data_IF_668738825900
#
_entry.id   IF_668738825900
#
_cell.length_a   1.000
_cell.length_b   1.000
_cell.length_c   1.000
_cell.angle_alpha   90.00
_cell.angle_beta   90.00
_cell.angle_gamma   90.00
#
_symmetry.space_group_name_H-M   'P 1'
#
loop_
_entity.id
_entity.type
_entity.pdbx_description
1 polymer ?
#
# COMPACT_ATOMS: atom_id res chain seq x y z
N UNK A 1 16.76 24.07 64.92
CA UNK A 1 17.48 24.99 64.74
C UNK A 1 17.76 25.83 62.94
N UNK A 2 17.17 26.82 63.28
CA UNK A 2 17.43 28.35 63.09
C UNK A 2 18.89 28.59 62.36
N UNK A 3 18.82 29.25 61.55
CA UNK A 3 18.21 30.48 60.65
C UNK A 3 18.74 30.68 59.29
N UNK A 4 18.15 31.62 58.61
CA UNK A 4 17.82 32.99 58.09
C UNK A 4 18.76 33.78 57.93
N UNK A 5 18.77 34.40 56.95
CA UNK A 5 19.22 36.22 56.53
C UNK A 5 20.25 36.00 55.67
N UNK A 6 20.32 37.18 54.80
CA UNK A 6 20.09 38.52 54.55
C UNK A 6 20.86 38.70 52.97
N UNK A 7 20.38 39.56 52.18
CA UNK A 7 20.62 40.23 51.12
C UNK A 7 20.91 41.90 51.97
N UNK A 8 21.71 43.17 51.32
CA UNK A 8 21.57 43.78 50.10
C UNK A 8 22.44 44.30 49.39
N UNK A 9 21.91 45.90 48.83
CA UNK A 9 22.54 47.03 47.89
C UNK A 9 23.26 46.57 46.57
N UNK A 10 22.15 47.69 45.58
CA UNK A 10 22.34 48.83 45.42
C UNK A 10 23.44 49.93 44.52
N UNK A 11 22.57 49.79 43.83
CA UNK A 11 23.23 51.81 43.56
C UNK A 11 23.54 52.04 41.54
N UNK A 12 23.02 52.43 40.73
CA UNK A 12 22.32 53.21 40.75
C UNK A 12 22.65 54.47 39.38
N UNK A 13 21.77 54.80 38.75
CA UNK A 13 21.77 55.71 37.17
C UNK A 13 22.10 55.62 36.12
N UNK A 14 21.02 55.61 34.84
CA UNK A 14 20.76 56.75 34.24
C UNK A 14 21.45 57.18 33.11
N UNK A 15 21.58 57.66 31.87
CA UNK A 15 19.92 57.92 31.45
C UNK A 15 19.78 57.62 29.48
N UNK A 16 18.68 57.39 28.76
CA UNK A 16 17.89 58.22 28.35
C UNK A 16 18.14 57.91 26.67
N UNK A 17 18.18 57.76 25.76
CA UNK A 17 17.86 57.66 24.49
C UNK A 17 16.57 57.54 23.83
N UNK A 18 15.85 58.33 23.86
CA UNK A 18 14.39 58.28 23.19
C UNK A 18 14.45 58.04 21.95
N UNK A 19 13.99 57.13 20.77
CA UNK A 19 14.00 57.42 19.47
C UNK A 19 12.40 57.11 18.86
N UNK A 20 11.29 57.20 18.47
CA UNK A 20 9.99 57.44 18.50
C UNK A 20 9.71 56.74 16.97
N UNK A 21 8.77 56.13 16.54
CA UNK A 21 8.00 56.24 15.74
C UNK A 21 7.94 54.42 13.98
N UNK A 22 7.75 53.75 14.90
CA UNK A 22 6.17 53.35 14.49
C UNK A 22 6.03 52.38 13.27
N UNK A 23 5.25 51.63 12.62
CA UNK A 23 5.06 49.87 12.82
C UNK A 23 4.56 49.39 11.57
N UNK A 24 5.18 48.60 11.02
CA UNK A 24 4.98 48.10 9.69
C UNK A 24 5.38 46.24 10.00
N UNK A 25 4.45 45.21 9.98
CA UNK A 25 4.37 44.55 10.32
C UNK A 25 5.16 43.40 8.99
N UNK A 26 5.93 42.58 9.62
CA UNK A 26 6.53 41.51 8.91
C UNK A 26 5.74 39.95 10.00
N UNK A 27 4.41 39.68 10.08
CA UNK A 27 4.39 38.27 10.68
C UNK A 27 5.25 37.83 10.42
N UNK A 28 6.25 37.09 11.41
CA UNK A 28 6.72 36.02 11.06
C UNK A 28 5.87 34.68 10.54
N UNK A 29 5.70 34.56 9.73
CA UNK A 29 5.18 33.42 9.28
C UNK A 29 6.37 32.06 9.73
N UNK A 30 5.33 31.49 10.95
CA UNK A 30 5.57 30.37 11.13
C UNK A 30 5.73 29.25 9.73
N UNK A 31 7.23 29.20 9.58
CA UNK A 31 7.99 28.10 8.35
C UNK A 31 7.86 27.07 9.10
N UNK A 32 6.78 26.25 8.83
CA UNK A 32 6.72 24.86 9.70
C UNK A 32 7.74 24.51 8.80
N UNK A 33 8.70 23.75 9.04
CA UNK A 33 10.09 23.78 8.63
C UNK A 33 9.70 21.88 8.22
N UNK A 34 8.64 22.15 7.58
CA UNK A 34 8.85 20.02 6.59
C UNK A 34 10.23 19.29 6.71
N UNK A 35 10.43 18.78 7.66
CA UNK A 35 11.58 17.75 7.82
C UNK A 35 12.02 17.11 5.93
N UNK A 36 12.62 17.56 5.34
CA UNK A 36 13.13 16.60 3.88
C UNK A 36 13.60 16.01 3.99
N UNK A 37 12.91 14.48 4.44
CA UNK A 37 13.61 13.27 4.61
C UNK A 37 13.98 13.03 2.98
N UNK A 38 15.34 12.65 3.12
CA UNK A 38 16.18 12.32 1.85
C UNK A 38 15.07 10.90 1.99
N UNK A 39 15.36 10.69 0.13
CA UNK A 39 14.80 9.21 -0.30
C UNK A 39 15.60 8.03 0.29
N UNK A 40 16.73 7.80 0.56
CA UNK A 40 16.97 6.75 0.98
C UNK A 40 16.55 5.96 2.31
N UNK A 41 15.51 7.43 3.39
CA UNK A 41 14.68 6.42 4.02
C UNK A 41 13.66 5.91 3.59
N UNK A 42 13.07 6.24 2.31
CA UNK A 42 11.60 5.52 1.94
C UNK A 42 12.46 4.22 1.20
N UNK A 43 13.36 4.42 0.83
CA UNK A 43 14.45 3.07 -0.07
C UNK A 43 14.26 2.05 0.82
N UNK A 44 15.15 2.37 2.54
CA UNK A 44 15.42 1.10 3.46
C UNK A 44 13.61 0.76 3.82
N UNK A 45 12.61 1.54 4.01
CA UNK A 45 11.33 1.04 4.59
C UNK A 45 10.78 0.19 3.77
N UNK A 46 10.99 0.41 2.08
CA UNK A 46 10.39 -0.92 1.58
C UNK A 46 11.47 -1.62 1.10
N UNK A 47 12.82 -1.66 0.95
CA UNK A 47 13.57 -3.08 0.82
C UNK A 47 13.43 -3.65 1.72
N UNK A 48 12.97 -5.22 1.63
CA UNK A 48 13.19 -6.17 2.17
C UNK A 48 14.52 -6.64 2.44
N UNK A 49 14.72 -7.15 3.74
CA UNK A 49 15.94 -8.68 3.83
C UNK A 49 16.02 -9.59 2.93
N UNK A 50 16.99 -10.12 2.40
CA UNK A 50 17.12 -11.71 1.72
C UNK A 50 15.99 -12.17 2.42
N UNK A 51 16.90 -12.84 3.43
CA UNK A 51 15.43 -13.76 4.16
C UNK A 51 14.44 -13.50 4.14
N UNK A 52 14.00 -12.09 4.57
CA UNK A 52 12.65 -11.81 4.41
C UNK A 52 11.78 -12.07 3.22
N UNK A 53 12.70 -11.69 1.97
CA UNK A 53 12.02 -11.83 0.18
C UNK A 53 11.93 -13.17 0.45
N UNK A 54 12.62 -14.05 0.62
CA UNK A 54 12.90 -15.72 0.19
C UNK A 54 11.74 -16.16 1.27
N UNK A 55 11.31 -15.83 2.99
CA UNK A 55 9.82 -16.00 3.30
C UNK A 55 8.73 -15.18 2.92
N UNK A 56 8.55 -14.32 2.74
CA UNK A 56 7.63 -13.64 1.92
C UNK A 56 7.67 -14.24 0.80
N UNK A 57 8.12 -14.95 -0.20
CA UNK A 57 8.18 -15.28 -1.45
C UNK A 57 7.40 -16.69 -1.19
N UNK A 58 7.86 -17.31 -0.34
CA UNK A 58 6.80 -19.07 0.03
C UNK A 58 5.29 -18.72 0.44
N UNK A 59 5.46 -17.68 1.27
CA UNK A 59 4.08 -16.94 1.18
C UNK A 59 2.91 -16.69 0.38
N UNK A 60 4.15 -15.97 -0.56
CA UNK A 60 3.15 -15.59 -1.71
C UNK A 60 2.91 -16.74 -2.95
N UNK A 61 3.37 -17.84 -2.47
CA UNK A 61 3.30 -18.56 -3.79
C UNK A 61 2.19 -19.60 -3.08
N UNK A 62 2.31 -19.97 -1.97
CA UNK A 62 0.90 -20.47 -0.93
C UNK A 62 -0.04 -19.72 -1.13
N UNK A 63 -0.14 -18.83 -0.87
CA UNK A 63 -1.41 -17.87 -1.36
C UNK A 63 -2.32 -18.05 -2.64
N UNK A 64 -1.08 -17.76 -3.73
CA UNK A 64 -1.99 -18.02 -4.80
C UNK A 64 -1.72 -19.53 -5.11
N UNK A 65 -1.79 -20.32 -4.83
CA UNK A 65 -2.23 -22.10 -4.92
C UNK A 65 -3.05 -22.22 -4.43
N UNK A 66 -3.68 -20.97 -3.15
CA UNK A 66 -5.07 -21.63 -2.73
C UNK A 66 -5.51 -20.25 -2.91
N UNK A 67 -6.19 -19.67 -3.42
CA UNK A 67 -7.06 -18.63 -3.65
C UNK A 67 -8.05 -18.40 -2.49
N UNK A 68 -7.92 -17.04 -2.02
CA UNK A 68 -8.32 -16.72 -0.50
C UNK A 68 -8.26 -17.29 0.41
N UNK A 69 -6.64 -17.84 0.64
CA UNK A 69 -6.40 -18.43 1.98
C UNK A 69 -5.52 -17.16 2.37
N UNK A 70 -5.57 -16.25 3.50
CA UNK A 70 -4.78 -15.96 3.95
C UNK A 70 -3.04 -16.26 4.59
N UNK A 71 -2.27 -15.43 4.10
CA UNK A 71 -0.86 -15.39 4.51
C UNK A 71 -0.40 -14.26 5.25
N UNK A 72 0.66 -14.00 5.81
CA UNK A 72 1.29 -13.19 6.35
C UNK A 72 2.86 -12.92 6.36
N UNK A 73 3.12 -11.92 5.47
CA UNK A 73 4.38 -11.11 4.82
C UNK A 73 5.06 -10.40 6.14
N UNK A 74 6.53 -10.26 6.24
CA UNK A 74 7.04 -9.15 6.92
C UNK A 74 6.24 -7.74 6.33
N UNK A 75 6.47 -7.13 7.78
CA UNK A 75 6.25 -5.70 7.71
C UNK A 75 7.47 -4.52 7.97
N UNK A 76 7.55 -4.19 7.46
CA UNK A 76 8.27 -2.70 7.43
C UNK A 76 8.12 -1.44 7.58
N UNK A 77 8.66 -0.14 7.62
CA UNK A 77 8.51 0.95 7.78
C UNK A 77 7.20 1.62 6.76
N UNK A 78 7.35 1.37 5.63
CA UNK A 78 6.53 1.78 4.33
C UNK A 78 5.81 0.45 4.37
N UNK A 79 4.76 0.91 3.14
CA UNK A 79 3.67 0.12 2.49
C UNK A 79 4.25 -1.16 2.12
N UNK A 80 3.55 -2.11 2.92
CA UNK A 80 3.73 -3.93 2.79
C UNK A 80 3.59 -4.28 1.35
N UNK A 81 2.56 -3.57 0.39
CA UNK A 81 2.52 -3.94 -1.42
C UNK A 81 4.06 -3.35 -1.80
N UNK A 82 4.47 -2.27 -1.43
CA UNK A 82 5.70 -2.44 -1.58
C UNK A 82 7.18 -3.28 -1.39
N UNK A 83 6.82 -3.46 -0.06
CA UNK A 83 7.93 -4.69 0.09
C UNK A 83 7.80 -5.84 -0.34
N UNK A 84 6.65 -6.08 -0.25
CA UNK A 84 6.34 -7.55 -1.72
C UNK A 84 6.74 -7.21 -2.88
N UNK A 85 6.36 -6.11 -3.47
CA UNK A 85 7.16 -5.99 -5.00
C UNK A 85 7.90 -5.50 -5.30
N UNK A 86 9.26 -4.96 -3.98
CA UNK A 86 10.52 -5.23 -3.84
C UNK A 86 11.26 -6.18 -3.51
N UNK A 87 10.32 -7.51 -2.92
CA UNK A 87 11.05 -8.90 -3.18
C UNK A 87 11.00 -9.31 -4.37
N UNK A 88 10.14 -9.17 -5.21
CA UNK A 88 9.81 -10.06 -6.32
C UNK A 88 10.63 -8.83 -7.64
N UNK A 89 10.54 -7.39 -7.42
CA UNK A 89 10.98 -7.02 -8.67
C UNK A 89 12.86 -7.38 -8.94
N UNK A 90 13.46 -7.10 -9.82
CA UNK A 90 14.68 -6.55 -10.08
C UNK A 90 14.62 -5.84 -11.75
N UNK A 91 15.90 -5.50 -12.52
CA UNK A 91 16.44 -4.69 -13.32
C UNK A 91 15.31 -5.21 -14.57
N UNK A 92 14.78 -6.62 -14.67
CA UNK A 92 13.71 -7.11 -16.06
C UNK A 92 12.70 -7.14 -15.84
N UNK A 93 12.11 -6.41 -14.40
CA UNK A 93 10.92 -6.04 -14.23
C UNK A 93 10.39 -5.25 -14.47
N UNK A 94 9.98 -4.32 -15.53
CA UNK A 94 9.48 -2.64 -15.49
C UNK A 94 7.94 -2.82 -14.49
N UNK A 95 8.34 -1.48 -13.65
CA UNK A 95 7.10 -1.47 -12.57
C UNK A 95 6.65 0.12 -12.26
N UNK A 96 5.58 -0.11 -12.23
CA UNK A 96 4.77 1.23 -12.05
C UNK A 96 4.39 1.56 -10.48
N UNK A 97 3.73 2.15 -9.80
CA UNK A 97 3.40 2.43 -8.83
C UNK A 97 1.91 3.44 -9.03
N UNK A 98 0.92 3.30 -8.29
CA UNK A 98 -0.38 3.95 -8.49
C UNK A 98 -0.40 4.49 -7.33
N UNK A 99 -0.13 5.86 -7.01
CA UNK A 99 0.28 6.67 -5.75
C UNK A 99 -1.08 7.48 -5.99
N UNK A 100 -1.11 8.23 -4.66
CA UNK A 100 -2.02 8.97 -4.28
C UNK A 100 -1.16 10.55 -5.08
N UNK A 101 -2.21 11.72 -4.86
CA UNK A 101 -1.15 12.74 -5.41
C UNK A 101 -0.12 13.29 -4.01
N UNK A 102 0.98 13.66 -4.40
CA UNK A 102 2.44 13.80 -3.26
C UNK A 102 2.47 12.69 -3.13
N UNK A 103 2.28 11.61 -3.12
CA UNK A 103 2.96 10.03 -3.07
C UNK A 103 4.05 9.69 -3.84
N UNK A 104 4.06 10.46 -4.68
CA UNK A 104 5.21 9.89 -6.42
C UNK A 104 6.48 9.29 -5.69
N UNK A 105 7.26 9.46 -4.56
CA UNK A 105 7.91 9.20 -3.67
C UNK A 105 8.90 7.28 -3.60
N UNK A 106 6.80 7.09 -3.40
CA UNK A 106 7.40 5.46 -3.42
C UNK A 106 7.56 4.92 -4.50
N UNK A 107 7.06 5.50 -5.79
CA UNK A 107 7.64 4.68 -7.07
C UNK A 107 9.45 4.75 -7.12
N UNK A 108 10.26 6.16 -6.72
CA UNK A 108 11.34 6.26 -6.94
C UNK A 108 11.87 5.30 -5.71
N UNK A 109 11.53 5.12 -4.93
CA UNK A 109 12.24 4.48 -3.27
C UNK A 109 12.12 3.10 -3.99
N UNK A 110 10.68 2.72 -5.11
CA UNK A 110 10.93 0.75 -5.72
C UNK A 110 12.16 0.70 -6.47
N UNK A 111 12.10 1.82 -7.14
CA UNK A 111 12.81 2.46 -8.62
C UNK A 111 14.59 1.80 -7.81
N UNK A 112 14.94 2.53 -6.69
CA UNK A 112 16.06 3.07 -6.22
C UNK A 112 16.26 1.48 -5.72
N UNK A 113 15.25 1.08 -4.75
CA UNK A 113 15.39 -0.11 -4.11
C UNK A 113 15.63 -1.55 -4.81
N UNK A 114 15.33 -1.19 -6.25
CA UNK A 114 15.47 -2.82 -7.37
C UNK A 114 15.87 -3.35 -8.22
N UNK A 115 16.43 -1.53 -8.35
CA UNK A 115 16.90 -1.04 -9.71
C UNK A 115 15.87 -1.50 -11.40
N UNK A 116 14.75 -1.56 -10.87
CA UNK A 116 13.30 -2.17 -11.60
C UNK A 116 13.18 -1.10 -12.50
N UNK A 117 12.94 -1.03 -13.86
CA UNK A 117 13.04 0.04 -14.85
C UNK A 117 11.40 0.42 -14.80
N UNK A 118 11.00 1.81 -14.38
CA UNK A 118 10.12 2.63 -14.41
C UNK A 118 8.75 2.71 -15.80
N UNK A 119 7.66 2.09 -15.40
CA UNK A 119 6.91 2.47 -16.79
C UNK A 119 5.48 2.90 -16.61
N UNK A 120 4.70 3.07 -17.27
CA UNK A 120 3.61 3.65 -17.07
C UNK A 120 2.50 2.31 -17.15
N UNK A 121 1.41 2.02 -16.37
CA UNK A 121 0.80 1.06 -15.83
C UNK A 121 0.69 -0.11 -17.13
N UNK A 122 -0.01 0.39 -18.20
CA UNK A 122 -0.09 -0.31 -19.81
C UNK A 122 1.10 -1.06 -20.00
N UNK A 123 2.30 -0.96 -19.34
CA UNK A 123 4.06 -1.33 -20.29
C UNK A 123 4.34 -2.11 -19.30
N UNK A 124 3.45 -2.18 -17.81
CA UNK A 124 4.68 -2.50 -16.75
C UNK A 124 4.42 -4.09 -16.31
N UNK A 125 4.91 -5.31 -16.27
CA UNK A 125 4.90 -5.98 -15.89
C UNK A 125 4.69 -6.71 -14.25
N UNK A 126 4.85 -5.07 -13.49
CA UNK A 126 4.65 -5.79 -12.25
C UNK A 126 3.84 -4.00 -11.74
N UNK A 127 2.49 -3.68 -11.55
CA UNK A 127 2.01 -2.65 -10.76
C UNK A 127 1.45 -2.84 -9.22
N UNK A 128 1.93 -2.00 -8.82
CA UNK A 128 2.11 -1.85 -6.87
C UNK A 128 0.92 -0.93 -7.53
N UNK A 129 -0.53 -1.23 -6.55
CA UNK A 129 -1.54 0.03 -5.90
C UNK A 129 -1.89 0.60 -4.93
N UNK A 130 -1.27 1.48 -4.39
CA UNK A 130 -1.16 2.47 -3.07
C UNK A 130 -2.60 3.04 -3.17
N UNK A 131 -3.01 3.17 -3.66
CA UNK A 131 -4.56 3.91 -3.96
C UNK A 131 -5.75 2.88 -4.77
N UNK A 132 -6.84 2.83 -4.43
CA UNK A 132 -7.73 2.44 -5.36
C UNK A 132 -7.48 2.52 -6.73
N UNK A 133 -7.11 1.30 -7.66
CA UNK A 133 -6.74 1.56 -8.79
C UNK A 133 -8.43 2.05 -9.73
N UNK A 134 -8.36 2.42 -10.58
CA UNK A 134 -9.87 2.87 -11.66
C UNK A 134 -9.59 1.60 -12.39
N UNK A 135 -11.13 1.18 -12.83
CA UNK A 135 -11.80 0.30 -13.66
C UNK A 135 -10.82 0.08 -15.06
N UNK A 136 -10.81 1.18 -15.57
CA UNK A 136 -9.78 1.33 -16.88
C UNK A 136 -8.25 1.17 -16.37
N UNK A 137 -7.67 1.11 -15.45
CA UNK A 137 -6.00 1.28 -15.26
C UNK A 137 -6.26 -0.64 -14.85
N UNK A 138 -6.91 -1.05 -14.41
CA UNK A 138 -6.74 -2.61 -14.33
C UNK A 138 -7.17 -3.21 -15.90
N UNK A 139 -8.01 -3.00 -16.71
CA UNK A 139 -8.86 -3.42 -18.16
C UNK A 139 -7.27 -3.07 -18.67
N UNK A 140 -6.41 -1.76 -18.78
CA UNK A 140 -5.05 -1.05 -19.44
C UNK A 140 -4.10 -2.40 -19.12
N UNK A 141 -4.24 -3.40 -18.22
CA UNK A 141 -3.28 -3.81 -17.66
C UNK A 141 -2.51 -4.51 -18.97
N UNK A 142 -1.22 -4.94 -19.11
CA UNK A 142 -1.23 -6.50 -19.77
C UNK A 142 -1.33 -7.60 -19.16
N UNK A 143 -2.00 -8.30 -20.23
CA UNK A 143 -2.47 -9.99 -19.96
C UNK A 143 -1.77 -11.01 -20.44
N UNK A 144 -0.98 -10.51 -21.52
CA UNK A 144 -0.05 -11.57 -22.09
C UNK A 144 -1.37 -11.60 -23.16
N UNK A 145 -1.25 -13.11 -23.60
CA UNK A 145 -2.47 -13.86 -24.78
C UNK A 145 -2.12 -14.94 -24.28
N UNK A 146 -2.80 -16.08 -25.28
CA UNK A 146 -2.98 -17.83 -25.04
C UNK A 146 -2.02 -17.98 -25.32
N UNK A 147 -1.23 -17.76 -26.14
CA UNK A 147 0.44 -18.41 -25.75
C UNK A 147 1.54 -17.75 -25.42
N UNK A 148 1.38 -16.74 -24.57
CA UNK A 148 2.47 -16.25 -23.51
C UNK A 148 1.48 -15.18 -22.87
N UNK A 149 1.11 -16.30 -21.90
CA UNK A 149 0.56 -16.03 -20.61
C UNK A 149 1.58 -15.33 -19.63
N UNK A 150 2.81 -15.26 -19.60
CA UNK A 150 3.98 -15.13 -18.63
C UNK A 150 3.62 -13.83 -19.04
N UNK A 151 3.20 -12.97 -20.32
CA UNK A 151 3.75 -11.64 -20.52
C UNK A 151 2.37 -10.87 -19.40
N UNK A 152 1.38 -11.43 -19.05
CA UNK A 152 0.46 -10.47 -17.81
C UNK A 152 0.84 -10.25 -16.88
N UNK A 153 0.71 -9.25 -16.33
CA UNK A 153 0.98 -8.39 -15.13
C UNK A 153 0.39 -8.47 -14.23
N UNK A 154 1.39 -8.32 -13.12
CA UNK A 154 1.25 -8.80 -11.71
C UNK A 154 0.79 -7.40 -10.96
N UNK A 155 -0.60 -7.20 -10.08
CA UNK A 155 -1.21 -6.04 -9.27
C UNK A 155 -1.15 -6.64 -7.99
N UNK A 156 -0.43 -6.35 -7.69
CA UNK A 156 -0.04 -5.84 -6.03
C UNK A 156 -1.01 -4.68 -5.31
N UNK A 157 -2.30 -4.93 -4.75
CA UNK A 157 -3.00 -3.85 -4.72
C UNK A 157 -2.91 -3.78 -2.77
N UNK A 158 -2.74 -2.79 -2.67
CA UNK A 158 -3.12 -2.34 -1.04
C UNK A 158 -4.87 -2.08 -0.52
N UNK A 159 -4.74 -3.04 0.37
CA UNK A 159 -5.91 -3.27 0.69
C UNK A 159 -6.03 -2.23 2.56
N UNK A 160 -7.36 -2.25 2.90
CA UNK A 160 -8.03 -1.72 4.47
C UNK A 160 -7.53 -3.42 5.28
N UNK A 161 -8.27 -3.82 4.94
CA UNK A 161 -8.14 -5.55 5.92
C UNK A 161 -9.01 -6.52 4.68
N UNK A 162 -8.50 -7.29 5.18
CA UNK A 162 -8.42 -8.95 5.05
C UNK A 162 -9.23 -10.09 5.60
N UNK A 163 -10.12 -10.52 5.54
CA UNK A 163 -10.64 -11.25 6.27
C UNK A 163 -11.64 -12.86 5.79
N UNK A 164 -10.92 -14.21 6.11
CA UNK A 164 -11.02 -15.37 5.26
C UNK A 164 -11.81 -16.25 6.25
N UNK A 165 -12.73 -17.27 5.17
CA UNK A 165 -13.70 -17.98 6.42
C UNK A 165 -13.50 -18.27 7.89
N UNK A 166 -14.37 -17.24 8.54
CA UNK A 166 -15.17 -17.41 9.73
C UNK A 166 -16.42 -17.21 9.68
N UNK A 167 -17.48 -17.07 10.42
CA UNK A 167 -18.30 -16.79 10.31
C UNK A 167 -18.44 -14.79 10.41
N UNK A 168 -18.63 -14.28 8.80
CA UNK A 168 -18.31 -12.85 8.67
C UNK A 168 -19.47 -12.87 9.95
N UNK A 169 -19.58 -11.90 10.64
CA UNK A 169 -20.90 -11.05 11.15
C UNK A 169 -21.78 -10.34 9.98
N UNK A 170 -23.10 -10.78 9.89
CA UNK A 170 -23.76 -10.49 8.59
C UNK A 170 -23.98 -8.78 9.06
N UNK A 171 -23.19 -8.37 8.11
CA UNK A 171 -23.21 -6.70 6.96
C UNK A 171 -23.10 -5.35 8.44
N UNK A 172 -23.60 -6.04 9.86
CA UNK A 172 -23.93 -4.94 10.99
C UNK A 172 -22.92 -5.45 11.90
N UNK A 173 -21.46 -4.66 12.24
CA UNK A 173 -21.05 -5.04 13.54
C UNK A 173 -19.93 -6.25 13.85
N UNK A 174 -19.03 -6.56 12.96
CA UNK A 174 -17.51 -6.84 13.22
C UNK A 174 -17.27 -5.87 14.47
N UNK A 175 -17.11 -6.01 15.75
CA UNK A 175 -16.42 -4.92 16.52
C UNK A 175 -15.04 -4.46 16.15
N UNK A 176 -14.62 -3.39 15.25
CA UNK A 176 -13.17 -3.24 14.80
C UNK A 176 -12.91 -3.56 13.75
N UNK A 177 -13.92 -3.74 12.60
CA UNK A 177 -13.83 -3.86 11.35
C UNK A 177 -14.44 -2.42 10.93
N UNK A 178 -13.28 -1.80 10.46
CA UNK A 178 -13.09 0.10 9.81
C UNK A 178 -14.32 -0.39 8.47
N UNK A 179 -15.13 0.09 8.36
CA UNK A 179 -15.96 0.59 7.22
C UNK A 179 -16.83 -0.69 6.20
N UNK A 180 -17.54 -0.31 4.70
CA UNK A 180 -17.63 -1.26 4.10
C UNK A 180 -16.34 -2.26 3.42
N UNK A 181 -16.83 -3.36 2.87
CA UNK A 181 -16.06 -4.30 2.39
C UNK A 181 -16.47 -5.03 1.83
N UNK A 182 -16.44 -5.27 0.57
CA UNK A 182 -16.32 -6.55 -0.47
C UNK A 182 -16.45 -7.46 -0.13
N UNK A 183 -17.08 -8.53 -0.38
CA UNK A 183 -17.09 -10.22 -0.47
C UNK A 183 -17.39 -10.74 -1.47
N UNK A 184 -16.46 -11.86 -1.61
CA UNK A 184 -15.45 -12.17 -3.07
C UNK A 184 -16.18 -13.40 -2.66
N UNK A 185 -16.76 -14.79 -3.06
CA UNK A 185 -17.07 -15.68 -3.68
C UNK A 185 -15.83 -16.48 -4.80
N UNK A 186 -14.97 -17.09 -4.03
CA UNK A 186 -14.02 -17.93 -5.10
C UNK A 186 -13.76 -19.15 -5.42
N UNK A 187 -13.93 -18.93 -6.64
CA UNK A 187 -13.88 -20.76 -6.95
C UNK A 187 -12.39 -21.20 -8.10
N UNK A 188 -12.12 -22.33 -8.69
CA UNK A 188 -10.91 -22.76 -9.25
C UNK A 188 -10.12 -23.39 -8.47
N UNK A 189 -8.91 -23.29 -9.84
CA UNK A 189 -7.69 -24.24 -9.25
C UNK A 189 -7.35 -23.97 -7.76
N UNK A 190 -7.35 -24.81 -6.84
CA UNK A 190 -6.62 -24.35 -5.71
C UNK A 190 -7.63 -24.14 -4.48
N UNK A 191 -9.00 -24.47 -5.13
CA UNK A 191 -10.13 -23.81 -3.89
C UNK A 191 -11.26 -24.99 -4.20
N UNK A 192 -11.13 -25.49 -3.22
CA UNK A 192 -12.43 -26.95 -2.73
C UNK A 192 -13.75 -26.63 -2.85
N UNK A 193 -14.55 -26.53 -3.88
CA UNK A 193 -15.60 -25.49 -3.72
C UNK A 193 -16.15 -24.18 -4.41
N UNK A 194 -16.26 -23.80 -3.17
CA UNK A 194 -15.83 -22.13 -3.09
C UNK A 194 -15.26 -21.52 -1.49
N UNK A 195 -14.60 -20.35 -1.76
CA UNK A 195 -14.53 -19.86 -0.38
C UNK A 195 -14.49 -18.31 -0.90
N UNK A 196 -14.72 -17.91 0.50
CA UNK A 196 -15.48 -16.50 0.74
C UNK A 196 -14.32 -15.46 1.13
N UNK A 197 -14.04 -14.53 0.74
CA UNK A 197 -12.65 -13.67 1.30
C UNK A 197 -13.88 -12.18 1.02
N UNK A 198 -13.66 -11.75 2.25
CA UNK A 198 -13.79 -10.25 2.33
C UNK A 198 -12.72 -9.46 2.58
N UNK A 199 -12.88 -7.82 1.28
CA UNK A 199 -11.85 -7.47 1.00
C UNK A 199 -12.38 -5.84 1.69
N UNK A 200 -11.69 -5.21 2.18
CA UNK A 200 -12.14 -3.59 2.61
C UNK A 200 -10.92 -2.79 1.68
N UNK A 201 -11.21 -1.87 1.64
CA UNK A 201 -10.31 -0.31 0.80
C UNK A 201 -9.98 0.03 -0.29
N UNK A 202 -11.65 -1.72 -1.06
CA UNK A 202 -10.97 -1.86 -3.09
C UNK A 202 -12.30 -1.37 -2.85
N UNK A 203 -12.69 -0.64 -3.77
CA UNK A 203 -14.24 -0.33 -4.52
C UNK A 203 -14.83 -1.95 -5.15
N UNK A 204 -15.81 -2.12 -5.57
CA UNK A 204 -16.53 -3.33 -6.17
C UNK A 204 -16.20 -3.22 -7.46
N UNK A 205 -15.71 -2.43 -8.32
CA UNK A 205 -15.34 -1.96 -9.75
C UNK A 205 -14.34 -3.04 -10.29
N UNK A 206 -12.97 -2.86 -8.84
CA UNK A 206 -11.89 -3.01 -8.96
C UNK A 206 -12.04 -4.33 -9.06
N UNK A 207 -12.85 -5.19 -8.59
CA UNK A 207 -12.52 -6.71 -8.58
C UNK A 207 -13.76 -6.83 -9.66
N UNK A 208 -14.82 -5.88 -10.25
CA UNK A 208 -15.06 -6.51 -11.44
C UNK A 208 -14.25 -6.20 -12.57
N UNK A 209 -13.73 -5.28 -12.97
CA UNK A 209 -12.52 -5.11 -13.55
C UNK A 209 -11.75 -6.34 -13.21
N UNK A 210 -11.59 -7.37 -12.44
CA UNK A 210 -10.17 -7.98 -12.28
C UNK A 210 -11.12 -9.33 -12.54
N UNK A 211 -12.09 -9.34 -12.74
CA UNK A 211 -12.84 -10.59 -13.05
C UNK A 211 -13.17 -10.92 -15.06
N UNK A 212 -13.34 -9.27 -15.23
CA UNK A 212 -13.40 -9.12 -16.70
C UNK A 212 -12.01 -9.29 -17.29
N UNK A 213 -10.83 -8.86 -16.86
CA UNK A 213 -9.43 -8.94 -17.12
C UNK A 213 -8.88 -10.48 -17.54
N UNK A 214 -9.76 -11.61 -16.46
CA UNK A 214 -9.14 -12.99 -16.41
C UNK A 214 -9.97 -13.87 -16.90
N UNK A 215 -11.39 -13.44 -17.69
CA UNK A 215 -12.38 -14.18 -18.06
C UNK A 215 -11.91 -15.18 -19.63
N UNK A 216 -10.69 -14.67 -20.07
CA UNK A 216 -10.22 -15.05 -21.43
C UNK A 216 -8.55 -16.34 -20.95
N UNK A 217 -8.67 -17.00 -20.00
CA UNK A 217 -7.49 -17.91 -19.75
C UNK A 217 -7.17 -18.74 -20.95
N UNK A 218 -6.23 -18.66 -20.89
CA UNK A 218 -4.55 -18.31 -19.69
C UNK A 218 -4.48 -16.74 -19.71
N UNK A 219 -4.46 -15.76 -20.59
CA UNK A 219 -4.38 -14.60 -20.08
C UNK A 219 -5.11 -13.90 -19.14
N UNK A 220 -4.34 -13.18 -18.71
CA UNK A 220 -4.96 -12.04 -17.43
C UNK A 220 -3.56 -11.11 -16.61
N UNK A 221 -4.31 -11.44 -15.30
CA UNK A 221 -3.48 -10.53 -14.32
C UNK A 221 -4.14 -11.33 -12.76
N UNK A 222 -2.51 -11.98 -12.51
CA UNK A 222 -2.20 -12.30 -11.37
C UNK A 222 -2.43 -11.02 -10.14
N UNK A 223 -2.83 -11.41 -8.97
CA UNK A 223 -3.37 -10.31 -8.16
C UNK A 223 -2.85 -10.63 -6.76
N UNK A 224 -2.10 -9.96 -6.08
CA UNK A 224 -1.96 -10.31 -4.49
C UNK A 224 -2.55 -8.66 -3.77
N UNK A 225 -3.67 -9.15 -2.52
CA UNK A 225 -4.38 -7.84 -2.08
C UNK A 225 -3.32 -8.23 -0.79
N UNK A 226 -3.01 -6.82 -0.18
CA UNK A 226 -2.03 -7.05 0.77
C UNK A 226 -2.59 -5.61 1.78
N UNK A 227 -2.90 -6.02 3.19
CA UNK A 227 -3.20 -5.58 4.30
C UNK A 227 -1.57 -4.56 4.68
N UNK A 228 -2.04 -3.71 5.30
CA UNK A 228 -1.06 -2.80 5.93
C UNK A 228 -0.24 -3.29 7.05
N UNK A 229 -1.12 -4.47 7.54
CA UNK A 229 -0.74 -5.02 8.89
C UNK A 229 -0.26 -6.48 8.00
N UNK A 230 0.38 -6.52 6.81
CA UNK A 230 1.32 -7.82 6.28
C UNK A 230 0.46 -9.12 6.02
N UNK A 231 -1.07 -8.99 6.18
CA UNK A 231 -1.83 -10.03 5.98
C UNK A 231 -2.17 -10.00 4.31
N UNK A 232 -2.27 -10.94 3.59
CA UNK A 232 -1.83 -11.26 2.16
C UNK A 232 -2.93 -12.48 1.55
N UNK A 233 -3.49 -11.84 0.93
CA UNK A 233 -4.56 -13.51 -0.08
C UNK A 233 -3.71 -12.86 -1.53
N UNK A 234 -4.01 -14.04 -2.16
CA UNK A 234 -4.02 -14.27 -3.43
C UNK A 234 -5.01 -14.45 -4.45
N UNK A 235 -4.64 -13.85 -5.88
CA UNK A 235 -6.14 -13.91 -6.70
C UNK A 235 -5.18 -14.21 -7.87
N UNK A 236 -4.44 -15.71 -8.67
CA UNK A 236 -4.69 -15.69 -9.39
C UNK A 236 -5.30 -15.61 -10.60
N UNK A 237 -5.29 -15.49 -11.94
CA UNK A 237 -5.62 -15.16 -13.13
C UNK A 237 -6.79 -16.35 -13.57
N UNK A 238 -6.17 -17.63 -12.93
CA UNK A 238 -7.73 -18.98 -13.11
C UNK A 238 -8.72 -18.94 -11.90
N UNK A 239 -8.57 -18.11 -10.81
CA UNK A 239 -9.75 -17.78 -10.19
C UNK A 239 -10.96 -17.17 -10.61
N UNK A 240 -11.82 -17.84 -10.34
CA UNK A 240 -12.87 -17.01 -10.75
C UNK A 240 -13.44 -16.22 -9.57
N UNK A 241 -13.87 -15.48 -9.46
CA UNK A 241 -14.62 -14.08 -8.71
C UNK A 241 -15.50 -13.61 -9.12
N UNK A 242 -16.68 -13.99 -8.28
CA UNK A 242 -18.19 -13.72 -8.06
C UNK A 242 -18.06 -12.70 -7.08
N UNK A 243 -19.01 -11.21 -6.64
CA UNK A 243 -19.17 -10.65 -5.73
C UNK A 243 -20.61 -11.11 -5.24
N UNK A 244 -20.48 -11.15 -4.09
CA UNK A 244 -21.80 -11.47 -2.92
C UNK A 244 -22.54 -10.11 -3.01
N UNK A 245 -22.23 -9.58 -2.03
CA UNK A 245 -22.62 -8.30 -1.12
C UNK A 245 -22.10 -6.79 -2.33
N UNK A 246 -23.30 -5.67 -2.73
CA UNK A 246 -23.09 -4.96 -3.82
C UNK A 246 -24.01 -4.23 -4.02
N UNK A 247 -24.87 -3.58 -2.91
CA UNK A 247 -25.55 -2.32 -3.02
C UNK A 247 -25.46 -1.63 -2.18
N UNK A 248 -24.19 -0.12 -1.73
CA UNK A 248 -24.67 0.92 -0.91
C UNK A 248 -24.20 1.95 -1.53
#
# INVERSE_FOLDING_TARGET
MRGRRRAPGQGGRRRVGRGVGDPRGLRGAHVTVTEVRGIGVYVRAVTPTAAQAQADFRVLLDVLSRPGVLGRVGRGDGPAALAVAAGLADVEVPTAVLTAPGEEHWAQALHLGTSAPPAAPQAARMVVALRPPAAEEITALPRGDALHPEFGARLIAAVTVLEGEGPVPSALEVPGARGPGVVLSLSGPGVPGARRLRVAGLPREVFAALAAANADFPAGVDTFLVAADGTVAGLPRSTRIEIENGEH
#
